data_IF_264342713140
#
_entry.id   IF_264342713140
#
_cell.length_a   1.000
_cell.length_b   1.000
_cell.length_c   1.000
_cell.angle_alpha   90.00
_cell.angle_beta   90.00
_cell.angle_gamma   90.00
#
_symmetry.space_group_name_H-M   'P 1'
#
loop_
_entity.id
_entity.type
_entity.pdbx_description
1 polymer ?
#
# COMPACT_ATOMS: atom_id res chain seq x y z
N UNK A 1 -5.17 -16.00 9.68
CA UNK A 1 -4.03 -17.18 9.37
C UNK A 1 -4.67 -18.25 9.38
N UNK A 2 -5.24 -18.94 8.52
CA UNK A 2 -5.44 -20.61 8.44
C UNK A 2 -4.76 -21.74 7.61
N UNK A 3 -3.63 -22.21 8.20
CA UNK A 3 -3.18 -23.31 7.72
C UNK A 3 -4.06 -24.53 7.53
N UNK A 4 -3.79 -24.80 6.08
CA UNK A 4 -4.63 -26.31 5.77
C UNK A 4 -3.27 -26.99 5.42
N UNK A 5 -3.43 -28.17 6.41
CA UNK A 5 -2.23 -29.58 6.06
C UNK A 5 -3.15 -29.99 5.09
N UNK A 6 -2.61 -30.01 3.54
CA UNK A 6 -2.94 -31.10 2.54
C UNK A 6 -2.06 -32.39 2.69
N UNK A 7 -2.54 -33.25 3.09
CA UNK A 7 -1.59 -34.53 3.22
C UNK A 7 -0.67 -34.96 1.60
N UNK A 8 0.29 -35.17 2.26
CA UNK A 8 1.52 -34.97 0.74
C UNK A 8 2.63 -34.27 1.10
N UNK A 9 2.55 -33.39 2.20
CA UNK A 9 3.51 -32.37 2.45
C UNK A 9 3.55 -31.06 1.87
N UNK A 10 2.40 -30.71 1.50
CA UNK A 10 1.76 -29.29 1.12
C UNK A 10 0.88 -28.47 1.77
N UNK A 11 1.70 -27.58 2.88
CA UNK A 11 0.79 -26.57 3.47
C UNK A 11 0.01 -25.61 2.34
N UNK A 12 -1.27 -25.01 2.68
CA UNK A 12 -1.47 -23.95 1.91
C UNK A 12 -1.60 -22.75 2.60
N UNK A 13 -1.21 -21.93 2.48
CA UNK A 13 -1.24 -20.58 3.36
C UNK A 13 -1.86 -19.18 2.68
N UNK A 14 -3.29 -19.75 3.12
CA UNK A 14 -3.93 -18.20 2.58
C UNK A 14 -3.73 -16.83 3.57
N UNK A 15 -3.26 -15.94 2.89
CA UNK A 15 -2.74 -14.61 3.75
C UNK A 15 -3.84 -13.79 2.82
N UNK A 16 -4.42 -12.45 3.86
CA UNK A 16 -5.23 -11.70 2.85
C UNK A 16 -4.45 -10.47 3.83
N UNK A 17 -3.84 -9.99 2.53
CA UNK A 17 -2.91 -8.54 2.30
C UNK A 17 -3.91 -7.70 2.11
N UNK A 18 -4.66 -6.83 3.28
CA UNK A 18 -4.88 -5.14 2.98
C UNK A 18 -3.96 -4.16 3.36
N UNK A 19 -3.47 -3.43 2.56
CA UNK A 19 -2.99 -2.07 2.82
C UNK A 19 -4.08 -1.24 3.78
N UNK A 20 -3.69 -0.93 5.06
CA UNK A 20 -4.80 -0.64 5.33
C UNK A 20 -4.57 0.55 5.81
N UNK A 21 -5.42 1.65 4.26
CA UNK A 21 -5.21 3.20 4.44
C UNK A 21 -6.20 3.40 5.56
N UNK A 22 -4.77 3.92 6.42
CA UNK A 22 -5.73 5.18 7.47
C UNK A 22 -6.62 6.01 7.50
N UNK A 23 -7.27 6.02 7.97
CA UNK A 23 -8.84 7.89 7.77
C UNK A 23 -7.58 8.80 7.90
N UNK A 24 -6.67 8.83 8.74
CA UNK A 24 -5.63 10.15 8.09
C UNK A 24 -5.21 9.97 7.32
N UNK A 25 -5.23 8.97 6.62
CA UNK A 25 -4.32 8.69 4.92
C UNK A 25 -5.38 9.42 4.12
N UNK A 26 -6.29 9.34 4.51
CA UNK A 26 -7.54 9.77 3.30
C UNK A 26 -7.89 11.10 3.07
N UNK A 27 -7.95 11.58 4.55
CA UNK A 27 -7.66 13.21 5.18
C UNK A 27 -6.66 13.77 4.25
N UNK A 28 -5.46 13.26 4.15
CA UNK A 28 -4.15 13.51 3.83
C UNK A 28 -4.44 13.89 2.21
N UNK A 29 -4.86 13.37 1.80
CA UNK A 29 -5.35 13.23 0.06
C UNK A 29 -6.49 14.13 -0.44
N UNK A 30 -7.63 14.02 0.01
CA UNK A 30 -8.89 14.68 0.27
C UNK A 30 -8.65 16.05 0.49
N UNK A 31 -8.11 16.65 1.39
CA UNK A 31 -7.80 18.44 1.61
C UNK A 31 -6.86 18.81 0.87
N UNK A 32 -5.57 18.35 -0.04
CA UNK A 32 -4.86 19.23 -0.54
C UNK A 32 -5.40 19.11 -2.50
N UNK A 33 -6.61 17.86 -2.13
CA UNK A 33 -7.31 17.69 -3.63
C UNK A 33 -8.52 18.90 -3.71
N UNK A 34 -9.29 19.64 -2.66
CA UNK A 34 -10.43 20.31 -2.45
C UNK A 34 -9.56 21.66 -2.42
N UNK A 35 -8.14 21.84 -2.07
CA UNK A 35 -7.71 22.96 -1.73
C UNK A 35 -6.98 23.51 -3.23
N UNK A 36 -6.34 22.57 -4.50
CA UNK A 36 -6.14 23.03 -5.70
C UNK A 36 -7.42 23.25 -6.13
N UNK A 37 -8.50 22.59 -6.14
CA UNK A 37 -9.80 23.25 -6.82
C UNK A 37 -9.88 24.64 -6.39
N UNK A 38 -10.20 25.29 -4.90
CA UNK A 38 -10.52 26.49 -4.58
C UNK A 38 -9.39 26.94 -5.36
N UNK A 39 -7.69 27.28 -5.69
CA UNK A 39 -6.86 27.69 -5.80
C UNK A 39 -6.97 27.75 -7.05
N UNK A 40 -7.31 26.98 -7.84
CA UNK A 40 -7.43 27.19 -9.41
C UNK A 40 -8.73 27.99 -9.88
N UNK A 41 -9.66 27.91 -8.84
CA UNK A 41 -11.23 28.70 -9.14
C UNK A 41 -10.48 30.41 -8.96
N UNK A 42 -9.61 30.64 -7.68
CA UNK A 42 -8.97 31.79 -6.98
C UNK A 42 -8.02 32.78 -7.92
N UNK A 43 -7.44 32.13 -9.20
CA UNK A 43 -6.24 32.48 -10.07
C UNK A 43 -5.40 31.93 -9.49
N UNK A 44 -4.79 31.59 -8.24
CA UNK A 44 -3.61 31.39 -7.47
C UNK A 44 -2.95 30.00 -7.86
N UNK A 45 -1.64 30.54 -9.25
CA UNK A 45 -1.14 29.07 -9.85
C UNK A 45 -0.70 28.56 -9.12
N UNK A 46 0.30 29.48 -8.49
CA UNK A 46 1.73 29.13 -7.68
C UNK A 46 1.12 28.10 -6.29
N UNK A 47 -0.18 28.75 -5.75
CA UNK A 47 -0.59 27.72 -4.78
C UNK A 47 -1.49 26.49 -4.96
N UNK A 48 -1.47 26.72 -6.41
CA UNK A 48 -2.36 25.05 -6.99
C UNK A 48 -1.21 23.94 -7.00
N UNK A 49 0.53 24.91 -8.27
CA UNK A 49 1.22 24.35 -8.06
C UNK A 49 1.79 23.56 -6.66
N UNK A 50 2.19 24.03 -5.47
CA UNK A 50 2.25 23.95 -4.05
C UNK A 50 1.36 22.64 -3.69
N UNK A 51 0.21 22.54 -3.80
CA UNK A 51 -0.72 21.94 -3.01
C UNK A 51 -1.12 20.75 -4.20
N UNK A 52 -0.93 20.81 -5.91
CA UNK A 52 -0.58 19.64 -6.38
C UNK A 52 0.80 19.08 -6.23
N UNK A 53 1.55 19.22 -6.30
CA UNK A 53 3.20 18.83 -5.83
C UNK A 53 2.84 17.87 -4.25
N UNK A 54 2.34 18.23 -3.37
CA UNK A 54 1.87 17.81 -1.92
C UNK A 54 1.03 16.79 -1.78
N UNK A 55 0.24 16.75 -2.49
CA UNK A 55 -0.86 15.27 -3.76
C UNK A 55 -0.45 14.44 -3.82
N UNK A 56 0.69 14.72 -5.07
CA UNK A 56 1.17 13.74 -5.26
C UNK A 56 2.78 13.27 -4.90
N UNK A 57 3.04 13.83 -4.00
CA UNK A 57 4.11 13.17 -2.71
C UNK A 57 3.49 12.47 -2.00
N UNK A 58 2.25 13.04 -1.25
CA UNK A 58 1.62 12.05 -0.42
C UNK A 58 0.96 10.49 -1.26
N UNK A 59 0.56 10.38 -2.50
CA UNK A 59 0.04 9.62 -3.31
C UNK A 59 1.22 8.60 -3.04
N UNK A 60 2.11 9.41 -3.92
CA UNK A 60 3.70 8.34 -3.92
C UNK A 60 4.16 7.82 -2.66
N UNK A 61 4.00 8.50 -1.38
CA UNK A 61 4.02 7.95 -0.41
C UNK A 61 3.63 6.53 -0.14
N UNK A 62 2.00 6.65 -0.07
CA UNK A 62 1.19 5.81 0.06
C UNK A 62 1.32 4.35 -0.68
N UNK A 63 1.77 4.84 -2.18
CA UNK A 63 1.89 3.80 -3.09
C UNK A 63 2.94 2.88 -2.62
N UNK A 64 4.15 3.72 -2.09
CA UNK A 64 5.66 3.19 -1.81
C UNK A 64 5.17 2.08 -0.21
N UNK A 65 4.50 2.11 0.72
CA UNK A 65 4.04 1.94 1.83
C UNK A 65 3.26 0.49 1.34
N UNK A 66 2.35 0.68 0.39
CA UNK A 66 1.60 -0.42 -0.36
C UNK A 66 2.14 -1.22 -0.93
N UNK A 67 3.16 -0.95 -1.65
CA UNK A 67 4.61 -1.62 -2.64
C UNK A 67 5.73 -2.60 -1.43
N UNK A 68 6.22 -1.99 -0.65
CA UNK A 68 6.86 -2.88 0.87
C UNK A 68 6.27 -3.50 1.47
N UNK A 69 4.76 -2.89 1.84
CA UNK A 69 4.02 -4.13 2.53
C UNK A 69 3.68 -5.68 1.97
N UNK A 70 3.78 -5.27 0.52
CA UNK A 70 3.10 -6.15 -0.29
C UNK A 70 4.77 -7.69 -0.81
N UNK A 71 5.76 -6.28 -0.65
CA UNK A 71 6.78 -6.86 -1.19
C UNK A 71 7.44 -7.85 0.24
N UNK A 72 6.98 -7.51 1.56
CA UNK A 72 7.34 -8.42 2.44
C UNK A 72 6.47 -9.69 2.44
N UNK A 73 5.42 -9.08 2.20
CA UNK A 73 4.54 -11.26 2.19
C UNK A 73 4.88 -11.89 1.20
N UNK A 74 5.13 -11.41 0.14
CA UNK A 74 5.46 -12.49 -1.22
C UNK A 74 7.02 -12.62 -0.65
N UNK A 75 8.23 -11.82 0.02
CA UNK A 75 9.22 -12.77 0.63
C UNK A 75 8.71 -13.74 1.50
N UNK A 76 7.81 -12.80 2.47
CA UNK A 76 7.58 -14.25 3.01
C UNK A 76 7.19 -15.21 3.51
N UNK A 77 6.25 -15.43 2.00
CA UNK A 77 5.44 -16.55 1.18
C UNK A 77 6.62 -17.34 0.24
N UNK A 78 7.80 -17.00 -0.22
CA UNK A 78 8.76 -17.46 -0.89
C UNK A 78 9.85 -18.21 0.49
N UNK A 79 10.05 -17.71 1.15
CA UNK A 79 10.65 -18.28 1.91
C UNK A 79 10.32 -19.50 2.72
N UNK A 80 8.72 -19.34 3.60
CA UNK A 80 8.19 -20.54 3.90
C UNK A 80 8.00 -21.58 2.47
N UNK A 81 7.96 -21.30 1.13
CA UNK A 81 8.23 -21.82 0.30
C UNK A 81 9.52 -22.90 -0.28
N UNK A 82 10.44 -22.13 0.30
CA UNK A 82 11.77 -22.81 0.50
C UNK A 82 11.80 -24.15 1.37
N UNK A 83 12.01 -23.60 2.52
CA UNK A 83 11.80 -24.32 3.77
C UNK A 83 11.42 -25.35 3.55
N UNK A 84 10.02 -25.30 2.98
CA UNK A 84 9.35 -26.59 2.67
C UNK A 84 10.36 -27.70 1.33
N UNK A 85 10.56 -27.11 0.77
CA UNK A 85 11.03 -27.83 -0.35
C UNK A 85 12.16 -28.42 0.23
N UNK A 86 13.06 -28.18 0.85
CA UNK A 86 14.34 -28.06 1.70
C UNK A 86 14.41 -29.37 2.23
N UNK A 87 12.93 -29.93 2.92
CA UNK A 87 12.67 -30.58 4.24
C UNK A 87 12.45 -32.08 4.02
N UNK A 88 12.72 -32.04 2.34
CA UNK A 88 12.23 -33.28 1.32
C UNK A 88 13.41 -34.04 0.91
#
# INVERSE_FOLDING_TARGET
>A
MTIEEHGAGRQLLRFRVRPKLTPAGSFWIGLPAALLLGATLDGAESAGAILALATLLAAGRIAFECATATAATVAAAEFVQRSCNNSK
#
